data_IF_368307592445
#
_entry.id   IF_368307592445
#
_cell.length_a   1.000
_cell.length_b   1.000
_cell.length_c   1.000
_cell.angle_alpha   90.00
_cell.angle_beta   90.00
_cell.angle_gamma   90.00
#
_symmetry.space_group_name_H-M   'P 1'
#
loop_
_entity.id
_entity.type
_entity.pdbx_description
1 polymer ?
#
# COMPACT_ATOMS: atom_id res chain seq x y z
N UNK A 1 -13.71 14.44 22.73
CA UNK A 1 -12.49 14.02 23.80
C UNK A 1 -11.53 13.88 22.93
N UNK A 2 -10.59 15.33 22.29
CA UNK A 2 -9.13 14.80 21.60
C UNK A 2 -8.18 14.46 22.57
N UNK A 3 -7.81 12.81 22.24
CA UNK A 3 -6.47 12.56 23.27
C UNK A 3 -5.38 12.94 22.54
N UNK A 4 -4.66 14.02 23.04
CA UNK A 4 -3.44 14.32 22.61
C UNK A 4 -2.63 13.33 22.81
N UNK A 5 -2.06 13.07 21.64
CA UNK A 5 -0.76 12.43 22.00
C UNK A 5 -0.03 12.28 22.44
N UNK A 6 0.54 11.30 23.71
CA UNK A 6 1.47 11.58 24.62
C UNK A 6 2.65 12.61 24.51
N UNK A 7 3.02 13.42 25.25
CA UNK A 7 4.23 14.00 24.91
C UNK A 7 5.56 13.31 25.84
N UNK A 8 6.01 12.88 24.70
CA UNK A 8 7.47 12.24 24.98
C UNK A 8 7.73 13.24 26.32
N UNK A 9 7.80 12.45 27.47
CA UNK A 9 8.67 13.20 28.68
C UNK A 9 9.90 12.98 28.86
N UNK A 10 11.33 13.46 28.12
CA UNK A 10 12.02 12.84 28.43
C UNK A 10 13.54 13.09 27.16
N UNK A 11 13.36 14.62 26.71
CA UNK A 11 14.53 14.97 25.65
C UNK A 11 15.61 14.80 26.08
N UNK A 12 16.21 13.98 26.98
CA UNK A 12 17.54 14.21 27.58
C UNK A 12 18.51 13.36 27.23
N UNK A 13 18.82 12.66 26.04
CA UNK A 13 19.91 11.60 25.77
C UNK A 13 20.11 11.54 24.36
N UNK A 14 19.23 12.64 23.39
CA UNK A 14 19.93 12.72 22.23
C UNK A 14 19.49 11.26 21.15
N UNK A 15 19.13 10.19 22.04
CA UNK A 15 18.72 8.90 20.74
C UNK A 15 16.81 8.87 20.90
N UNK A 16 16.90 8.42 19.77
CA UNK A 16 15.19 8.39 19.29
C UNK A 16 14.29 7.34 19.53
N UNK A 17 13.25 7.66 19.57
CA UNK A 17 11.86 7.05 20.65
C UNK A 17 11.07 6.70 18.91
N UNK A 18 11.15 4.87 19.45
CA UNK A 18 10.21 4.40 17.89
C UNK A 18 8.43 4.24 18.33
N UNK A 19 7.96 4.77 17.30
CA UNK A 19 6.27 4.26 17.64
C UNK A 19 6.14 2.93 16.44
N UNK A 20 5.71 1.80 16.54
CA UNK A 20 4.71 1.02 16.00
C UNK A 20 3.52 1.09 16.04
N UNK A 21 2.81 1.00 14.59
CA UNK A 21 1.59 1.43 14.50
C UNK A 21 1.17 0.86 13.66
N UNK A 22 0.02 -0.57 14.10
CA UNK A 22 -0.12 -1.16 13.28
C UNK A 22 -0.41 -2.71 14.11
N UNK A 23 -0.91 -4.05 13.95
CA UNK A 23 -0.98 -5.05 14.37
C UNK A 23 -0.69 -5.97 12.87
N UNK A 24 0.17 -7.34 13.48
CA UNK A 24 0.45 -8.18 12.73
C UNK A 24 0.76 -9.09 13.05
N UNK A 25 1.21 -10.33 12.79
CA UNK A 25 2.20 -12.31 13.36
C UNK A 25 2.64 -11.82 14.02
N UNK A 26 3.85 -10.65 13.79
CA UNK A 26 4.98 -10.65 14.47
C UNK A 26 5.13 -9.65 15.64
N UNK A 27 4.23 -9.31 15.76
CA UNK A 27 4.57 -7.88 16.81
C UNK A 27 4.63 -8.96 18.59
N UNK A 28 4.82 -9.44 18.23
CA UNK A 28 5.07 -10.78 20.06
C UNK A 28 6.05 -10.56 19.92
N UNK A 29 7.11 -11.22 19.17
CA UNK A 29 8.70 -11.28 18.54
C UNK A 29 9.25 -9.98 18.74
N UNK A 30 8.90 -8.96 17.87
CA UNK A 30 9.40 -7.63 17.99
C UNK A 30 9.40 -6.97 19.14
N UNK A 31 7.84 -7.34 20.04
CA UNK A 31 8.15 -6.77 21.47
C UNK A 31 9.25 -7.59 22.62
N UNK A 32 9.24 -8.70 21.86
CA UNK A 32 9.91 -9.23 22.86
C UNK A 32 11.73 -9.30 22.80
N UNK A 33 12.08 -9.08 21.44
CA UNK A 33 13.24 -8.14 21.04
C UNK A 33 13.29 -7.00 21.14
N UNK A 34 12.26 -6.03 21.85
CA UNK A 34 12.20 -4.60 22.19
C UNK A 34 12.71 -4.53 24.05
N UNK A 35 12.68 -5.76 24.42
CA UNK A 35 12.15 -6.07 26.06
C UNK A 35 13.71 -6.69 26.07
N UNK A 36 14.47 -7.37 25.22
CA UNK A 36 15.62 -8.16 25.25
C UNK A 36 17.26 -7.18 24.90
N UNK A 37 16.74 -6.39 24.17
CA UNK A 37 16.95 -4.73 23.94
C UNK A 37 17.70 -3.96 25.20
N UNK A 38 16.60 -3.44 26.26
CA UNK A 38 15.74 -2.59 27.05
C UNK A 38 15.73 -1.65 26.73
N UNK A 39 15.15 -1.72 25.33
CA UNK A 39 14.72 -0.63 24.93
C UNK A 39 12.55 -0.13 24.82
N UNK A 40 12.79 -1.01 25.99
CA UNK A 40 11.19 -0.37 26.52
C UNK A 40 10.54 0.78 26.75
N UNK A 41 11.34 1.89 27.10
CA UNK A 41 11.52 3.06 27.25
C UNK A 41 11.26 3.95 26.52
N UNK A 42 11.80 3.35 24.73
CA UNK A 42 11.62 3.97 24.18
C UNK A 42 10.94 3.60 22.79
N UNK A 43 10.39 2.37 23.13
CA UNK A 43 9.77 2.13 21.75
C UNK A 43 8.02 1.86 22.51
N UNK A 44 7.27 2.37 21.64
CA UNK A 44 5.80 2.28 22.07
C UNK A 44 4.54 1.77 21.10
N UNK A 45 4.07 0.84 21.28
CA UNK A 45 2.92 -0.03 20.16
C UNK A 45 2.10 0.56 20.57
N UNK A 46 0.93 0.95 19.34
CA UNK A 46 -0.16 1.56 19.22
C UNK A 46 -1.09 0.75 19.24
N UNK A 47 -0.89 -0.12 18.02
CA UNK A 47 -1.37 -1.07 17.77
C UNK A 47 -2.51 -0.42 16.61
N UNK A 48 -3.30 -1.07 15.72
CA UNK A 48 -4.17 -1.02 14.53
C UNK A 48 -4.40 0.53 14.86
N UNK A 49 -4.55 1.37 13.72
CA UNK A 49 -5.52 3.06 14.28
C UNK A 49 -6.49 3.27 12.83
N UNK A 50 -7.45 2.88 12.94
CA UNK A 50 -8.34 2.72 12.09
C UNK A 50 -8.58 4.90 11.33
N UNK A 51 -8.87 5.24 12.94
CA UNK A 51 -8.76 6.43 13.41
C UNK A 51 -8.16 7.26 11.82
N UNK A 52 -8.52 8.00 10.90
CA UNK A 52 -7.66 9.09 9.94
C UNK A 52 -6.74 10.34 10.22
N UNK A 53 -7.83 10.77 11.38
CA UNK A 53 -7.29 12.22 11.96
C UNK A 53 -5.98 11.75 12.88
N UNK A 54 -6.21 10.71 13.84
CA UNK A 54 -4.94 10.05 14.32
C UNK A 54 -3.67 10.08 14.15
N UNK A 55 -4.05 8.84 13.32
CA UNK A 55 -2.76 8.53 11.94
C UNK A 55 -2.31 9.76 11.37
N UNK A 56 -2.44 10.72 11.10
CA UNK A 56 -2.26 12.22 10.25
C UNK A 56 -1.34 12.96 11.53
N UNK A 57 -2.27 13.04 12.99
CA UNK A 57 -1.38 13.48 13.88
C UNK A 57 -0.95 12.67 14.50
N UNK A 58 0.06 11.67 14.13
CA UNK A 58 1.25 10.61 14.39
C UNK A 58 2.04 10.99 13.15
N UNK A 59 2.06 11.00 12.18
CA UNK A 59 2.97 11.70 10.80
C UNK A 59 3.31 12.55 11.44
N UNK A 60 2.45 13.38 11.69
CA UNK A 60 2.78 15.39 11.98
C UNK A 60 3.79 15.33 12.88
N UNK A 61 3.50 14.56 13.93
CA UNK A 61 4.38 14.73 14.94
C UNK A 61 5.59 13.63 14.87
N UNK A 62 5.94 13.05 13.93
CA UNK A 62 6.88 12.17 13.50
C UNK A 62 8.02 13.34 12.89
N UNK A 63 9.52 12.96 13.30
CA UNK A 63 10.53 13.86 12.84
C UNK A 63 10.62 12.51 11.70
N UNK A 64 10.70 11.15 11.46
CA UNK A 64 11.00 10.20 10.50
C UNK A 64 9.64 9.38 10.05
N UNK A 65 9.48 8.84 8.99
CA UNK A 65 8.84 7.30 8.91
C UNK A 65 9.39 6.52 8.32
N UNK A 66 9.58 5.53 9.59
CA UNK A 66 10.71 4.03 8.74
C UNK A 66 9.61 3.39 7.82
N UNK A 67 10.29 3.04 6.83
CA UNK A 67 9.14 1.43 6.27
C UNK A 67 10.21 1.15 5.15
N UNK A 68 10.73 0.27 6.01
CA UNK A 68 11.76 -0.67 5.40
C UNK A 68 11.41 -1.75 4.52
N UNK A 69 10.14 -1.88 3.97
CA UNK A 69 9.22 -2.64 3.13
C UNK A 69 9.77 -2.87 1.48
N UNK A 70 10.04 -4.32 0.96
CA UNK A 70 10.18 -4.95 -0.47
C UNK A 70 8.74 -5.14 -0.91
N UNK A 71 7.97 -5.36 0.17
CA UNK A 71 6.71 -6.21 -0.54
C UNK A 71 5.48 -5.01 -0.58
N UNK A 72 5.79 -3.67 -0.67
CA UNK A 72 4.44 -2.59 -1.02
C UNK A 72 4.46 -2.63 -2.74
N UNK A 73 3.49 -2.37 -2.77
CA UNK A 73 2.43 -2.22 -4.34
C UNK A 73 3.05 -0.70 -4.92
N UNK A 74 2.73 0.06 -4.39
CA UNK A 74 2.54 1.47 -4.38
C UNK A 74 2.87 2.44 -3.21
N UNK A 75 3.38 2.33 -2.02
CA UNK A 75 3.44 2.79 -0.91
C UNK A 75 2.42 3.98 -0.40
N UNK A 76 1.34 4.03 -0.20
CA UNK A 76 -0.07 5.10 0.00
C UNK A 76 1.10 5.26 1.28
N UNK A 77 0.87 4.82 2.24
CA UNK A 77 1.53 5.26 3.64
C UNK A 77 2.73 6.52 3.45
N UNK A 78 3.71 6.13 2.47
CA UNK A 78 4.66 7.32 2.02
C UNK A 78 4.11 7.78 1.78
N UNK A 79 3.24 8.30 0.66
CA UNK A 79 2.05 9.42 0.24
C UNK A 79 1.47 10.38 1.51
N UNK A 80 1.15 9.58 2.42
CA UNK A 80 0.35 9.73 3.91
C UNK A 80 1.24 10.83 4.79
N UNK A 81 2.57 9.79 4.94
CA UNK A 81 3.84 11.16 5.79
C UNK A 81 4.10 11.88 5.03
N UNK A 82 4.45 11.86 3.76
CA UNK A 82 5.03 12.78 3.06
C UNK A 82 3.53 14.27 2.32
N UNK A 83 2.46 13.74 2.27
CA UNK A 83 1.68 14.98 2.89
C UNK A 83 1.02 15.76 4.20
N UNK A 84 1.84 15.04 5.59
CA UNK A 84 1.97 15.30 6.64
C UNK A 84 3.80 15.90 6.79
N UNK A 85 4.20 16.19 5.97
CA UNK A 85 5.72 17.04 6.29
C UNK A 85 6.56 15.81 7.04
N UNK A 86 5.94 14.64 7.00
CA UNK A 86 7.28 13.76 7.71
C UNK A 86 7.68 12.80 6.33
N UNK A 87 9.07 13.03 6.14
CA UNK A 87 10.12 12.02 5.27
C UNK A 87 9.84 10.77 5.74
N UNK A 88 9.97 10.09 4.66
CA UNK A 88 9.96 8.75 4.62
C UNK A 88 11.91 8.39 4.64
N UNK A 89 11.98 7.55 5.18
CA UNK A 89 13.21 6.23 5.07
C UNK A 89 12.54 5.43 4.29
N UNK A 90 13.68 4.49 3.43
CA UNK A 90 12.74 3.61 2.27
C UNK A 90 14.11 2.85 1.59
N UNK A 91 13.61 1.58 1.20
CA UNK A 91 14.73 0.82 0.30
C UNK A 91 14.66 1.32 -0.74
N UNK A 92 15.92 1.60 -1.18
CA UNK A 92 16.55 2.24 -2.63
C UNK A 92 16.07 0.51 -3.60
N UNK A 93 15.08 1.26 -4.57
CA UNK A 93 14.84 -0.09 -5.98
C UNK A 93 13.30 -0.25 -5.01
N UNK A 94 12.90 -0.68 -4.18
CA UNK A 94 11.34 -1.13 -3.61
C UNK A 94 10.57 -0.02 -4.27
N UNK A 95 8.96 -0.88 -4.60
CA UNK A 95 8.39 0.05 -5.30
C UNK A 95 7.59 1.16 -4.08
N UNK A 96 7.75 1.04 -3.11
CA UNK A 96 7.36 2.52 -2.02
C UNK A 96 8.56 3.38 -2.42
N UNK A 97 9.50 3.17 -3.35
CA UNK A 97 10.73 4.62 -3.20
C UNK A 97 10.52 4.82 -4.43
N UNK A 98 9.56 4.30 -5.42
CA UNK A 98 8.69 5.35 -6.65
C UNK A 98 8.85 6.46 -6.50
N UNK A 99 9.51 7.10 -7.11
CA UNK A 99 9.81 8.74 -7.24
C UNK A 99 10.14 9.61 -6.01
N UNK A 100 10.70 8.54 -5.36
CA UNK A 100 11.59 9.26 -4.19
C UNK A 100 12.62 9.72 -4.41
N UNK A 101 13.75 10.93 -4.34
CA UNK A 101 14.83 11.26 -4.15
C UNK A 101 15.59 11.59 -3.37
N UNK A 102 16.61 9.97 -2.86
CA UNK A 102 17.27 10.53 -1.62
C UNK A 102 18.28 11.93 -1.51
N UNK A 103 17.98 12.30 -0.01
CA UNK A 103 17.95 13.35 0.16
C UNK A 103 17.40 14.90 0.11
N UNK A 104 16.28 14.54 -0.92
CA UNK A 104 15.38 15.43 -1.54
C UNK A 104 14.04 15.32 -0.97
N UNK A 105 13.60 14.23 -1.61
CA UNK A 105 11.79 13.98 -0.90
C UNK A 105 11.74 12.47 -0.28
N UNK A 106 13.08 11.95 0.16
CA UNK A 106 13.02 10.78 1.38
C UNK A 106 14.42 10.97 1.40
N UNK A 107 14.46 9.32 2.03
CA UNK A 107 16.15 8.91 2.37
C UNK A 107 16.07 7.25 1.70
N UNK A 108 17.02 6.98 0.99
CA UNK A 108 17.08 5.82 0.85
C UNK A 108 18.13 5.02 1.59
N UNK A 109 17.95 4.01 1.85
CA UNK A 109 18.55 3.05 2.03
C UNK A 109 19.24 1.60 1.52
N UNK A 110 19.69 0.66 1.67
CA UNK A 110 20.12 -0.62 1.10
C UNK A 110 19.63 -1.36 2.15
N UNK A 111 18.92 -3.04 1.56
CA UNK A 111 18.25 -3.63 2.57
C UNK A 111 19.05 -4.26 3.43
N UNK A 112 19.56 -3.87 4.44
CA UNK A 112 20.47 -4.04 5.77
C UNK A 112 20.45 -3.40 7.09
N UNK A 113 20.71 -4.01 7.83
CA UNK A 113 20.47 -3.05 9.32
C UNK A 113 21.80 -2.22 9.20
N UNK A 114 22.51 -2.47 9.07
CA UNK A 114 24.36 -1.57 8.91
C UNK A 114 23.34 -0.04 8.13
N UNK A 115 23.03 -0.37 6.78
CA UNK A 115 22.75 1.12 5.95
C UNK A 115 21.49 2.16 7.00
N UNK A 116 20.79 1.27 7.18
CA UNK A 116 19.44 1.72 7.86
C UNK A 116 20.28 2.48 9.85
N UNK A 117 20.90 2.16 10.24
CA UNK A 117 21.88 2.19 11.07
C UNK A 117 22.69 3.44 10.92
N UNK A 118 23.31 3.48 9.82
CA UNK A 118 24.00 4.45 9.54
C UNK A 118 23.72 6.14 9.03
N UNK A 119 22.33 5.38 8.13
CA UNK A 119 21.57 6.68 7.84
C UNK A 119 20.35 7.41 9.12
N UNK A 120 20.60 6.25 10.29
CA UNK A 120 19.52 7.08 11.26
C UNK A 120 20.17 8.08 11.86
N UNK A 121 21.47 7.54 12.02
CA UNK A 121 22.98 8.37 12.89
C UNK A 121 23.04 10.26 12.30
N UNK A 122 23.35 9.33 11.29
CA UNK A 122 23.49 11.16 10.27
C UNK A 122 22.53 11.84 10.45
N UNK A 123 21.02 11.50 10.26
CA UNK A 123 19.51 12.09 10.45
C UNK A 123 19.74 12.87 11.80
N UNK A 124 19.82 11.69 12.39
CA UNK A 124 19.53 12.39 14.22
C UNK A 124 20.54 13.73 14.66
N UNK A 125 21.87 13.52 13.68
CA UNK A 125 22.76 14.56 14.19
C UNK A 125 22.26 15.55 12.90
N UNK A 126 21.73 15.91 12.08
CA UNK A 126 20.99 16.73 11.16
C UNK A 126 19.09 16.95 11.23
N UNK A 127 18.57 17.52 11.98
CA UNK A 127 17.69 17.78 12.36
C UNK A 127 16.75 18.80 11.14
N UNK A 128 17.13 19.30 10.35
CA UNK A 128 16.96 20.53 9.50
C UNK A 128 17.04 20.01 8.22
N UNK A 129 18.17 19.04 7.95
CA UNK A 129 17.79 18.48 6.91
C UNK A 129 16.62 17.46 7.10
N UNK A 130 16.25 16.78 7.72
CA UNK A 130 14.82 15.94 8.09
C UNK A 130 13.62 16.98 7.76
N UNK A 131 13.69 18.00 8.18
CA UNK A 131 12.74 19.15 8.11
C UNK A 131 12.69 19.19 6.83
N UNK A 132 13.44 20.14 6.20
CA UNK A 132 13.31 20.19 4.96
C UNK A 132 13.06 19.34 3.86
N UNK A 133 13.66 17.99 3.95
CA UNK A 133 13.35 17.22 2.94
C UNK A 133 11.81 16.63 3.20
N UNK A 134 10.80 16.91 4.27
CA UNK A 134 9.57 16.58 4.82
C UNK A 134 9.05 17.72 4.06
N UNK A 135 9.30 19.03 4.35
CA UNK A 135 8.82 20.00 3.49
C UNK A 135 8.91 19.74 2.02
N UNK A 136 9.93 19.33 1.41
CA UNK A 136 10.06 19.03 -0.13
C UNK A 136 9.26 17.47 -0.70
N UNK A 137 9.01 16.42 0.69
CA UNK A 137 8.37 15.69 -0.07
C UNK A 137 6.74 15.82 0.13
N UNK A 138 6.22 17.15 0.88
CA UNK A 138 4.85 17.57 0.60
C UNK A 138 4.76 18.70 -0.62
N UNK A 139 5.50 18.85 -1.23
CA UNK A 139 5.38 19.61 -2.22
C UNK A 139 5.49 18.90 -3.06
N UNK A 140 6.10 17.75 -3.41
CA UNK A 140 6.70 16.73 -4.85
C UNK A 140 6.09 15.47 -4.66
N UNK A 141 5.87 14.65 -3.80
CA UNK A 141 5.07 13.30 -3.58
C UNK A 141 3.41 13.30 -3.35
N UNK A 142 3.08 13.94 -2.91
CA UNK A 142 1.34 14.46 -2.51
C UNK A 142 0.94 14.70 -3.64
N UNK A 143 -0.18 13.90 -3.69
CA UNK A 143 -0.92 13.81 -4.74
C UNK A 143 -2.18 14.08 -4.61
N UNK A 144 -2.92 14.91 -4.97
CA UNK A 144 -4.58 14.49 -4.54
C UNK A 144 -4.98 13.37 -5.63
N UNK A 145 -6.04 13.06 -4.61
CA UNK A 145 -7.39 12.29 -5.62
C UNK A 145 -7.26 13.08 -6.99
N UNK A 146 -7.93 14.42 -7.21
CA UNK A 146 -8.58 14.88 -8.58
C UNK A 146 -7.30 14.96 -9.27
N UNK A 147 -6.13 14.82 -8.89
CA UNK A 147 -4.82 15.47 -9.91
C UNK A 147 -4.05 13.56 -10.21
N UNK A 148 -4.47 12.47 -9.46
CA UNK A 148 -4.19 11.19 -9.97
C UNK A 148 -5.66 11.34 -10.54
N UNK A 149 -6.51 10.86 -10.83
CA UNK A 149 -7.90 10.69 -11.90
C UNK A 149 -7.29 11.64 -13.17
N UNK A 150 -6.98 13.02 -13.05
CA UNK A 150 -6.56 13.53 -13.96
C UNK A 150 -5.55 12.85 -14.64
N UNK A 151 -4.46 12.68 -13.99
CA UNK A 151 -3.34 11.74 -14.73
C UNK A 151 -3.77 10.20 -15.27
N UNK A 152 -4.64 9.37 -14.49
CA UNK A 152 -5.34 8.24 -14.89
C UNK A 152 -6.06 8.56 -16.59
N UNK A 153 -6.75 9.68 -16.46
CA UNK A 153 -7.14 9.78 -18.05
C UNK A 153 -6.19 9.83 -18.87
N UNK A 154 -5.67 11.13 -18.11
CA UNK A 154 -4.38 11.02 -19.67
C UNK A 154 -3.88 9.78 -20.37
N UNK A 155 -3.59 9.44 -19.11
CA UNK A 155 -2.96 7.92 -19.31
C UNK A 155 -3.88 7.18 -20.13
N UNK A 156 -4.90 6.82 -19.89
CA UNK A 156 -5.95 6.36 -20.58
C UNK A 156 -5.86 6.39 -21.84
N UNK A 157 -6.44 7.41 -22.61
CA UNK A 157 -6.22 8.40 -23.40
C UNK A 157 -5.20 7.77 -24.09
N UNK A 158 -3.99 7.74 -24.12
CA UNK A 158 -2.95 7.47 -24.63
C UNK A 158 -2.72 6.03 -24.86
N UNK A 159 -2.98 5.06 -23.95
CA UNK A 159 -3.08 3.24 -24.05
C UNK A 159 -3.61 3.28 -25.17
N UNK A 160 -4.96 3.67 -25.00
CA UNK A 160 -6.06 3.75 -26.11
C UNK A 160 -5.87 4.14 -27.69
N UNK A 161 -5.27 5.40 -27.85
CA UNK A 161 -4.59 5.32 -29.16
C UNK A 161 -3.67 4.73 -29.38
N UNK A 162 -2.98 4.21 -28.76
CA UNK A 162 -1.58 2.92 -28.96
C UNK A 162 -1.93 1.48 -28.85
N UNK A 163 -2.99 1.04 -28.86
CA UNK A 163 -4.28 0.33 -28.64
C UNK A 163 -4.88 -0.07 -30.67
N UNK A 164 -5.30 0.96 -30.38
CA UNK A 164 -6.01 1.01 -31.45
C UNK A 164 -4.75 1.45 -32.92
N UNK A 165 -3.47 2.00 -32.62
CA UNK A 165 -2.73 2.22 -33.70
C UNK A 165 -1.87 1.18 -33.78
N UNK A 166 -2.31 -0.17 -32.71
CA UNK A 166 -1.73 -1.41 -33.16
C UNK A 166 -0.05 -1.92 -32.85
N UNK A 167 0.02 -0.58 -31.60
CA UNK A 167 1.45 -0.63 -31.06
C UNK A 167 1.50 -1.39 -29.96
N UNK A 168 0.82 -2.29 -29.45
CA UNK A 168 0.66 -3.25 -28.75
C UNK A 168 0.54 -4.40 -29.03
N UNK A 169 2.07 -5.39 -28.89
CA UNK A 169 1.37 -6.51 -29.55
C UNK A 169 0.31 -7.51 -29.01
N UNK A 170 -0.49 -8.24 -29.96
CA UNK A 170 -2.08 -8.80 -29.10
C UNK A 170 -0.96 -10.04 -29.17
N UNK A 171 -1.05 -10.76 -27.81
CA UNK A 171 -0.97 -11.79 -26.79
C UNK A 171 -2.25 -12.26 -27.01
N UNK A 172 -2.38 -13.06 -28.18
CA UNK A 172 -4.02 -14.06 -27.59
C UNK A 172 -3.03 -14.99 -27.15
N UNK A 173 -3.33 -14.56 -25.92
CA UNK A 173 -3.27 -16.19 -24.76
C UNK A 173 -4.82 -16.64 -24.95
N UNK A 174 -4.21 -18.43 -25.31
CA UNK A 174 -5.45 -19.21 -24.80
C UNK A 174 -6.27 -18.58 -23.77
N UNK A 175 -5.78 -18.19 -22.38
CA UNK A 175 -6.60 -17.37 -21.57
C UNK A 175 -7.62 -16.28 -22.57
N UNK A 176 -7.33 -15.61 -23.24
CA UNK A 176 -7.73 -14.28 -23.65
C UNK A 176 -9.13 -15.17 -24.56
N UNK A 177 -9.13 -15.68 -25.26
CA UNK A 177 -9.37 -16.51 -26.21
C UNK A 177 -11.01 -17.43 -25.41
N UNK A 178 -10.65 -18.22 -24.62
CA UNK A 178 -11.45 -18.64 -23.81
C UNK A 178 -12.48 -17.61 -23.08
N UNK A 179 -11.49 -16.62 -22.52
CA UNK A 179 -12.58 -15.53 -21.71
C UNK A 179 -13.75 -14.67 -22.79
N UNK A 180 -12.73 -14.22 -23.89
CA UNK A 180 -13.79 -13.67 -24.39
C UNK A 180 -14.80 -14.68 -25.34
N UNK A 181 -14.80 -16.06 -25.76
CA UNK A 181 -15.65 -16.97 -25.89
C UNK A 181 -16.78 -17.17 -25.07
N UNK A 182 -16.74 -17.34 -23.32
CA UNK A 182 -16.99 -17.14 -22.13
C UNK A 182 -18.12 -15.84 -22.57
N UNK A 183 -17.57 -14.67 -22.47
CA UNK A 183 -17.98 -13.10 -22.46
C UNK A 183 -18.71 -13.14 -23.45
N UNK A 184 -18.99 -13.73 -24.78
CA UNK A 184 -19.76 -14.00 -26.03
C UNK A 184 -20.96 -14.87 -25.76
N UNK A 185 -20.65 -15.72 -25.23
CA UNK A 185 -21.80 -16.78 -24.68
C UNK A 185 -22.76 -16.31 -23.86
N UNK A 186 -22.35 -15.66 -22.70
CA UNK A 186 -23.01 -15.21 -21.87
C UNK A 186 -23.88 -13.82 -22.07
N UNK A 187 -23.25 -13.20 -23.54
CA UNK A 187 -24.05 -12.14 -23.88
C UNK A 187 -24.91 -12.36 -24.89
N UNK A 188 -24.97 -13.79 -25.31
CA UNK A 188 -25.44 -14.72 -26.70
C UNK A 188 -26.96 -15.34 -25.57
N UNK A 189 -26.49 -15.73 -24.44
CA UNK A 189 -27.40 -16.24 -23.25
C UNK A 189 -28.31 -15.22 -22.71
N UNK A 190 -27.52 -13.98 -22.56
CA UNK A 190 -28.32 -12.73 -21.75
C UNK A 190 -29.65 -12.57 -23.25
N UNK A 191 -29.16 -12.27 -24.38
CA UNK A 191 -30.08 -11.82 -25.30
C UNK A 191 -31.13 -12.81 -25.25
N UNK A 192 -30.80 -14.80 -25.68
CA UNK A 192 -31.54 -15.23 -25.52
C UNK A 192 -32.92 -15.14 -24.34
N UNK A 193 -32.53 -15.05 -23.36
CA UNK A 193 -33.13 -15.14 -21.92
C UNK A 193 -33.97 -13.72 -21.71
N UNK A 194 -33.68 -12.75 -22.40
CA UNK A 194 -34.52 -11.35 -22.51
C UNK A 194 -35.62 -11.34 -23.74
N UNK A 195 -35.39 -12.11 -24.93
CA UNK A 195 -36.08 -12.24 -25.81
C UNK A 195 -37.67 -13.56 -25.40
N UNK A 196 -36.99 -14.49 -24.50
CA UNK A 196 -38.14 -14.94 -23.83
C UNK A 196 -38.64 -14.60 -22.74
N UNK A 197 -38.82 -13.37 -22.35
CA UNK A 197 -39.26 -13.19 -20.90
C UNK A 197 -39.11 -13.92 -19.65
N UNK A 198 -38.41 -14.61 -19.44
CA UNK A 198 -37.92 -15.44 -18.39
C UNK A 198 -36.74 -15.52 -17.80
N UNK A 199 -35.90 -14.06 -17.33
CA UNK A 199 -35.24 -13.79 -17.33
C UNK A 199 -35.05 -13.95 -15.64
N UNK A 200 -36.30 -14.21 -14.76
CA UNK A 200 -36.35 -14.21 -13.01
C UNK A 200 -36.05 -15.70 -12.96
N UNK A 201 -36.12 -16.87 -13.77
CA UNK A 201 -36.10 -18.21 -13.38
C UNK A 201 -34.98 -18.62 -13.93
N UNK A 202 -34.73 -18.16 -14.97
CA UNK A 202 -33.06 -18.76 -15.57
C UNK A 202 -31.74 -18.51 -14.44
N UNK A 203 -32.21 -17.21 -14.24
CA UNK A 203 -31.10 -16.34 -13.26
C UNK A 203 -30.81 -17.61 -11.92
N UNK A 204 -32.23 -18.11 -12.04
CA UNK A 204 -32.37 -18.62 -9.96
C UNK A 204 -31.26 -19.96 -10.64
N UNK A 205 -32.18 -20.72 -11.27
CA UNK A 205 -31.21 -21.61 -11.99
C UNK A 205 -29.70 -21.81 -12.22
N UNK A 206 -29.58 -20.83 -12.93
CA UNK A 206 -28.11 -20.90 -13.24
C UNK A 206 -27.33 -20.48 -12.10
N UNK A 207 -27.69 -19.55 -11.02
CA UNK A 207 -26.94 -19.58 -9.91
C UNK A 207 -26.84 -20.53 -8.85
N UNK A 208 -27.87 -21.31 -8.86
CA UNK A 208 -28.17 -22.86 -8.31
C UNK A 208 -26.83 -23.87 -8.63
N UNK A 209 -26.71 -23.68 -10.05
CA UNK A 209 -25.93 -24.70 -10.99
C UNK A 209 -24.33 -24.08 -10.42
N UNK A 210 -23.94 -22.76 -10.70
CA UNK A 210 -22.82 -22.40 -10.07
C UNK A 210 -22.39 -22.81 -8.94
N UNK A 211 -23.44 -22.55 -8.17
CA UNK A 211 -23.43 -22.54 -6.66
C UNK A 211 -23.54 -24.40 -5.93
N UNK A 212 -23.61 -25.17 -6.88
CA UNK A 212 -23.58 -26.56 -7.05
C UNK A 212 -22.16 -26.79 -7.04
N UNK A 213 -21.85 -26.59 -8.75
CA UNK A 213 -20.60 -27.27 -9.46
C UNK A 213 -19.54 -25.85 -8.39
N UNK A 214 -19.72 -25.10 -7.49
CA UNK A 214 -18.61 -24.65 -6.93
C UNK A 214 -18.39 -25.56 -5.72
N UNK A 215 -19.61 -26.05 -5.24
CA UNK A 215 -19.10 -26.74 -4.24
C UNK A 215 -18.36 -28.56 -4.32
N UNK A 216 -18.88 -28.74 -5.54
CA UNK A 216 -18.73 -29.97 -5.99
C UNK A 216 -17.00 -29.86 -6.26
N UNK A 217 -16.50 -29.08 -6.61
CA UNK A 217 -15.37 -28.73 -7.36
C UNK A 217 -14.37 -28.50 -5.80
N UNK A 218 -14.73 -27.78 -4.45
CA UNK A 218 -14.34 -27.61 -3.41
C UNK A 218 -14.23 -29.45 -2.65
N UNK A 219 -15.23 -30.04 -2.67
CA UNK A 219 -14.77 -31.17 -2.52
C UNK A 219 -14.58 -31.97 -2.70
N UNK A 220 -13.88 -32.14 -4.42
CA UNK A 220 -12.96 -32.52 -4.56
C UNK A 220 -11.45 -31.90 -4.10
N UNK A 221 -11.41 -31.11 -4.29
CA UNK A 221 -9.72 -30.44 -3.77
C UNK A 221 -9.76 -30.59 -2.33
N UNK A 222 -10.99 -30.57 -1.80
CA UNK A 222 -10.60 -31.60 -0.23
C UNK A 222 -10.32 -32.70 -0.22
N UNK A 223 -10.58 -33.18 -1.13
CA UNK A 223 -10.12 -35.12 -0.97
C UNK A 223 -8.76 -35.01 -1.89
N UNK A 224 -8.42 -34.56 -2.69
CA UNK A 224 -6.81 -34.46 -2.98
C UNK A 224 -5.62 -34.00 -2.30
N UNK A 225 -5.80 -33.38 -1.30
CA UNK A 225 -4.82 -33.13 -0.08
C UNK A 225 -4.79 -33.89 1.43
#
# INVERSE_FOLDING_TARGET
HSRRAPRAAGARTGLPHGVFIGAGGDEKEVRAEVETLRLSDRCFFTGSIADRETLRAWYSRADLFLFPSTFDTNGLVVREAAASGCPSVLIAGSCAAEGVTDGRTGFLIEENAASLCAKLTALCADREAMRRVGENAMRELYLSWEDAVARANERYAVVLDRYRSGKYPKHERFSDEFFNTQGDLMEAMSRVAEMRGETGRLRRELREGFDEAREALRERLEKEW
#
